data_IF_186651333406
#
_entry.id   IF_186651333406
#
_cell.length_a   1.000
_cell.length_b   1.000
_cell.length_c   1.000
_cell.angle_alpha   90.00
_cell.angle_beta   90.00
_cell.angle_gamma   90.00
#
_symmetry.space_group_name_H-M   'P 1'
#
loop_
_entity.id
_entity.type
_entity.pdbx_description
1 polymer ?
#
# COMPACT_ATOMS: atom_id res chain seq x y z
N UNK A 1 -69.40 7.91 9.94
CA UNK A 1 -69.09 7.96 8.59
C UNK A 1 -67.68 7.18 8.78
N UNK A 2 -67.72 5.98 7.96
CA UNK A 2 -66.55 5.18 7.55
C UNK A 2 -65.80 5.52 6.42
N UNK A 3 -64.26 5.10 5.93
CA UNK A 3 -63.57 5.48 5.12
C UNK A 3 -62.58 4.05 4.92
N UNK A 4 -62.81 3.88 3.30
CA UNK A 4 -62.25 2.77 3.07
C UNK A 4 -60.84 3.12 2.26
N UNK A 5 -59.28 2.34 2.86
CA UNK A 5 -58.80 1.63 1.44
C UNK A 5 -57.63 0.95 2.62
N UNK A 6 -57.06 0.33 2.35
CA UNK A 6 -57.26 -0.53 0.81
C UNK A 6 -55.61 -1.02 0.51
N UNK A 7 -55.45 -2.53 0.47
CA UNK A 7 -54.03 -3.09 0.35
C UNK A 7 -52.96 -2.92 -0.59
N UNK A 8 -52.42 -3.17 0.08
CA UNK A 8 -50.43 -2.56 -0.71
C UNK A 8 -50.34 -3.85 -1.28
N UNK A 9 -49.54 -4.56 -2.51
CA UNK A 9 -49.63 -5.11 -2.90
C UNK A 9 -48.08 -5.90 -2.72
N UNK A 10 -47.47 -7.23 -2.35
CA UNK A 10 -46.14 -7.51 -2.64
C UNK A 10 -45.92 -8.27 -3.61
N UNK A 11 -44.33 -7.37 -4.67
CA UNK A 11 -44.14 -8.16 -5.33
C UNK A 11 -43.35 -9.67 -4.84
N UNK A 12 -43.37 -10.64 -6.20
CA UNK A 12 -42.83 -12.35 -5.73
C UNK A 12 -41.08 -12.24 -5.74
N UNK A 13 -40.27 -12.34 -5.12
CA UNK A 13 -38.75 -12.40 -5.47
C UNK A 13 -38.69 -14.15 -6.65
N UNK A 14 -37.99 -13.79 -7.72
CA UNK A 14 -37.91 -15.00 -8.20
C UNK A 14 -36.66 -15.78 -7.31
N UNK A 15 -36.53 -17.15 -7.49
CA UNK A 15 -35.21 -17.66 -7.24
C UNK A 15 -34.90 -18.01 -8.46
N UNK A 16 -33.65 -17.90 -8.83
CA UNK A 16 -32.68 -18.61 -9.86
C UNK A 16 -31.91 -19.39 -9.43
N UNK A 17 -32.23 -20.73 -9.63
CA UNK A 17 -31.28 -21.82 -9.32
C UNK A 17 -30.12 -21.95 -10.09
N UNK A 18 -29.02 -22.40 -9.69
CA UNK A 18 -27.40 -22.25 -10.51
C UNK A 18 -27.11 -23.22 -11.28
N UNK A 19 -26.72 -23.37 -12.72
CA UNK A 19 -25.97 -24.39 -12.83
C UNK A 19 -24.63 -24.07 -13.56
N UNK A 20 -23.86 -24.54 -13.17
CA UNK A 20 -22.04 -24.36 -13.93
C UNK A 20 -21.49 -25.73 -13.52
N UNK A 21 -21.68 -26.47 -14.93
CA UNK A 21 -20.38 -27.75 -15.20
C UNK A 21 -19.09 -27.11 -15.45
N UNK A 22 -17.90 -27.87 -14.74
CA UNK A 22 -17.23 -28.53 -14.87
C UNK A 22 -17.19 -29.64 -16.14
N UNK A 23 -15.90 -29.53 -17.28
CA UNK A 23 -14.98 -30.53 -17.19
C UNK A 23 -13.65 -30.20 -17.35
N UNK A 24 -13.13 -31.03 -16.80
CA UNK A 24 -11.51 -31.45 -16.96
C UNK A 24 -11.18 -32.23 -18.09
N UNK A 25 -10.03 -32.14 -18.82
CA UNK A 25 -9.34 -32.78 -19.31
C UNK A 25 -7.66 -32.88 -20.12
N UNK A 26 -7.04 -33.40 -19.06
CA UNK A 26 -5.42 -33.79 -20.41
C UNK A 26 -4.53 -32.70 -20.94
N UNK A 27 -3.26 -32.72 -21.58
CA UNK A 27 -2.39 -33.92 -21.11
C UNK A 27 -1.45 -34.15 -22.15
N UNK A 28 0.22 -34.18 -21.56
CA UNK A 28 1.42 -34.46 -22.44
C UNK A 28 1.83 -33.36 -23.05
N UNK A 29 3.01 -33.17 -23.51
CA UNK A 29 4.31 -34.25 -23.76
C UNK A 29 5.38 -32.91 -23.68
N UNK A 30 6.98 -33.50 -23.48
CA UNK A 30 7.50 -34.55 -23.32
C UNK A 30 9.51 -34.55 -24.15
N UNK A 31 10.38 -34.04 -23.06
CA UNK A 31 11.72 -34.42 -23.57
C UNK A 31 12.05 -33.25 -24.70
N UNK A 32 13.35 -32.60 -24.76
CA UNK A 32 15.10 -32.72 -24.05
C UNK A 32 15.57 -32.05 -25.22
N UNK A 33 16.90 -31.91 -25.22
CA UNK A 33 17.91 -32.48 -24.39
C UNK A 33 19.25 -31.78 -24.27
N UNK A 34 20.07 -32.43 -23.33
CA UNK A 34 21.79 -32.43 -23.86
C UNK A 34 22.74 -31.05 -23.87
N UNK A 35 23.21 -31.01 -23.39
CA UNK A 35 24.87 -30.39 -23.27
C UNK A 35 25.23 -30.30 -24.66
N UNK A 36 26.68 -29.28 -24.81
CA UNK A 36 27.57 -29.84 -26.10
C UNK A 36 29.18 -28.78 -25.01
N UNK A 37 29.95 -29.47 -24.67
CA UNK A 37 31.10 -29.06 -24.80
C UNK A 37 31.93 -28.09 -24.25
N UNK A 38 33.16 -28.21 -23.62
CA UNK A 38 34.05 -27.06 -23.35
C UNK A 38 35.36 -27.20 -24.14
N UNK A 39 36.08 -26.51 -25.13
CA UNK A 39 37.30 -26.69 -25.48
C UNK A 39 38.26 -26.02 -24.62
N UNK A 40 39.63 -26.05 -24.44
CA UNK A 40 40.91 -25.53 -23.96
C UNK A 40 41.89 -25.42 -24.70
N UNK A 41 42.81 -24.32 -24.83
CA UNK A 41 44.29 -24.46 -25.36
C UNK A 41 44.77 -23.80 -24.52
N UNK A 42 46.31 -23.78 -24.02
CA UNK A 42 47.71 -23.15 -23.35
C UNK A 42 48.59 -22.88 -23.82
N UNK A 43 48.77 -21.52 -22.97
CA UNK A 43 50.19 -21.38 -23.23
C UNK A 43 50.63 -20.05 -24.55
N UNK A 44 50.71 -18.82 -24.16
CA UNK A 44 52.26 -18.57 -24.33
C UNK A 44 52.90 -17.48 -23.36
N UNK A 45 54.06 -17.49 -23.09
CA UNK A 45 54.70 -16.39 -21.93
C UNK A 45 56.03 -15.65 -22.65
N UNK A 46 56.38 -14.36 -21.97
CA UNK A 46 57.09 -13.99 -21.73
C UNK A 46 56.94 -12.10 -21.71
N UNK A 47 57.67 -11.66 -20.58
CA UNK A 47 58.25 -10.13 -19.79
C UNK A 47 57.21 -8.98 -20.48
N UNK A 48 56.74 -8.27 -19.83
CA UNK A 48 57.60 -7.08 -19.64
C UNK A 48 56.91 -6.32 -18.27
N UNK A 49 57.84 -6.37 -17.52
CA UNK A 49 57.89 -6.17 -15.58
C UNK A 49 58.50 -4.63 -16.01
N UNK A 50 57.63 -3.94 -16.86
CA UNK A 50 57.76 -1.98 -16.45
C UNK A 50 56.78 -1.17 -16.42
N UNK A 51 55.39 -1.22 -17.12
CA UNK A 51 54.17 -0.41 -17.33
C UNK A 51 53.45 -0.40 -15.78
N UNK A 52 53.66 -0.97 -14.97
CA UNK A 52 52.08 -0.64 -13.75
C UNK A 52 52.09 -0.47 -12.34
N UNK A 53 53.64 1.01 -12.49
CA UNK A 53 53.32 1.88 -11.68
C UNK A 53 52.31 3.52 -12.22
N UNK A 54 52.51 3.56 -13.58
CA UNK A 54 51.18 4.69 -14.08
C UNK A 54 49.91 4.32 -14.33
N UNK A 55 49.64 3.33 -14.57
CA UNK A 55 48.34 2.67 -14.79
C UNK A 55 47.70 2.54 -13.24
N UNK A 56 48.39 2.03 -11.71
CA UNK A 56 47.48 2.06 -10.99
C UNK A 56 47.16 3.12 -10.47
N UNK A 57 47.38 4.30 -10.19
CA UNK A 57 46.77 5.88 -10.00
C UNK A 57 45.50 6.07 -10.72
N UNK A 58 45.66 6.00 -12.10
CA UNK A 58 44.38 5.96 -12.87
C UNK A 58 43.36 5.06 -12.45
N UNK A 59 43.71 3.95 -12.31
CA UNK A 59 42.92 3.24 -11.79
C UNK A 59 42.40 3.27 -10.01
N UNK A 60 42.82 4.36 -9.30
CA UNK A 60 42.32 4.67 -8.41
C UNK A 60 41.50 5.79 -8.34
N UNK A 61 42.17 6.74 -9.38
CA UNK A 61 41.20 8.19 -9.48
C UNK A 61 39.82 7.80 -9.90
N UNK A 62 40.04 7.15 -11.22
CA UNK A 62 38.75 6.63 -11.64
C UNK A 62 37.89 5.84 -10.51
N UNK A 63 38.33 4.88 -9.70
CA UNK A 63 37.33 4.39 -8.73
C UNK A 63 36.79 5.34 -7.94
N UNK A 64 37.49 6.06 -7.11
CA UNK A 64 37.23 7.58 -6.52
C UNK A 64 35.58 8.62 -7.23
N UNK A 65 36.13 8.53 -8.09
CA UNK A 65 35.24 9.40 -9.27
C UNK A 65 33.95 8.20 -9.18
N UNK A 66 34.02 7.55 -9.39
CA UNK A 66 33.11 6.35 -9.90
C UNK A 66 32.31 5.83 -8.37
N UNK A 67 33.14 5.85 -7.40
CA UNK A 67 32.42 5.64 -5.90
C UNK A 67 31.73 7.26 -5.37
N UNK A 68 31.92 8.00 -6.16
CA UNK A 68 31.70 9.84 -5.86
C UNK A 68 30.34 9.57 -6.64
N UNK A 69 30.60 9.36 -7.99
CA UNK A 69 29.47 8.76 -8.99
C UNK A 69 28.06 7.78 -8.15
N UNK A 70 28.14 6.94 -7.68
CA UNK A 70 27.51 5.84 -7.22
C UNK A 70 27.09 7.04 -5.95
N UNK A 71 27.33 7.76 -4.91
CA UNK A 71 27.06 7.95 -3.63
C UNK A 71 26.48 9.52 -4.40
N UNK A 72 26.37 10.12 -5.68
CA UNK A 72 25.38 11.05 -6.36
C UNK A 72 24.40 10.11 -6.91
N UNK A 73 24.20 9.31 -7.40
CA UNK A 73 22.80 8.69 -7.97
C UNK A 73 22.27 7.68 -6.32
N UNK A 74 23.32 7.37 -5.38
CA UNK A 74 22.12 6.80 -4.23
C UNK A 74 21.83 8.31 -3.82
N UNK A 75 22.00 9.11 -3.43
CA UNK A 75 21.05 10.13 -3.43
C UNK A 75 20.48 10.80 -3.64
N UNK A 76 19.78 10.17 -5.14
CA UNK A 76 18.53 10.51 -6.08
C UNK A 76 17.79 9.50 -5.88
N UNK A 77 18.04 8.43 -5.55
CA UNK A 77 16.77 7.34 -4.96
C UNK A 77 16.43 7.28 -3.30
N UNK A 78 16.47 8.36 -2.87
CA UNK A 78 16.21 8.43 -1.22
C UNK A 78 15.49 9.07 -1.74
N UNK A 79 14.30 8.97 -2.56
CA UNK A 79 12.72 9.36 -2.46
C UNK A 79 11.93 7.94 -2.43
N UNK A 80 10.82 8.13 -1.41
CA UNK A 80 10.69 7.18 -0.95
C UNK A 80 9.60 6.06 -1.87
N UNK A 81 10.67 5.01 -1.41
CA UNK A 81 10.29 3.95 -2.53
C UNK A 81 9.03 3.16 -2.14
N UNK A 82 7.96 2.71 -2.86
CA UNK A 82 7.00 2.14 -2.05
C UNK A 82 7.02 0.71 -1.37
N UNK A 83 7.13 1.25 -0.22
CA UNK A 83 7.02 -0.52 0.21
C UNK A 83 6.58 -1.67 0.06
N UNK A 84 7.51 -2.75 0.00
CA UNK A 84 7.27 -4.06 -0.53
C UNK A 84 5.65 -5.35 0.02
N UNK A 85 4.80 -4.87 -0.50
CA UNK A 85 3.90 -5.59 0.26
C UNK A 85 3.92 -7.05 1.15
N UNK A 86 3.33 -6.84 2.14
CA UNK A 86 2.98 -8.00 3.21
C UNK A 86 2.37 -8.98 2.05
N UNK A 87 2.94 -10.20 2.79
CA UNK A 87 2.58 -11.64 2.58
C UNK A 87 1.17 -11.58 2.77
N UNK A 88 0.04 -10.72 1.95
CA UNK A 88 -1.61 -11.30 2.47
C UNK A 88 -1.53 -12.55 2.99
N UNK A 89 -2.44 -12.85 3.81
CA UNK A 89 -3.09 -14.17 4.63
C UNK A 89 -3.80 -13.98 6.01
N UNK A 90 -4.42 -14.28 6.18
CA UNK A 90 -5.76 -14.31 7.41
C UNK A 90 -4.61 -14.10 8.79
N UNK A 91 -3.41 -14.80 8.37
CA UNK A 91 -2.87 -14.84 9.63
C UNK A 91 -2.21 -13.65 10.25
N UNK A 92 -1.64 -12.36 9.16
CA UNK A 92 -1.24 -10.98 9.02
C UNK A 92 -2.67 -10.43 9.37
N UNK A 93 -3.57 -10.41 8.80
CA UNK A 93 -4.84 -9.74 9.26
C UNK A 93 -5.21 -9.87 11.18
N UNK A 94 -5.06 -11.00 11.46
CA UNK A 94 -5.47 -11.41 13.29
C UNK A 94 -4.05 -11.15 13.97
N UNK A 95 -3.05 -10.52 13.23
CA UNK A 95 -2.32 -9.88 14.08
C UNK A 95 -2.35 -8.14 14.36
N UNK A 96 -3.13 -7.42 15.01
CA UNK A 96 -3.43 -6.35 14.94
C UNK A 96 -2.13 -5.68 15.21
N UNK A 97 -1.23 -5.96 15.90
CA UNK A 97 0.51 -5.29 15.86
C UNK A 97 0.96 -4.92 14.51
N UNK A 98 0.98 -6.28 13.75
CA UNK A 98 1.51 -6.21 12.50
C UNK A 98 0.88 -5.59 11.31
N UNK A 99 -0.62 -5.16 11.62
CA UNK A 99 -1.70 -4.38 10.60
C UNK A 99 -1.58 -3.27 11.15
N UNK A 100 -1.02 -2.75 11.77
CA UNK A 100 -1.26 -0.95 12.68
C UNK A 100 0.51 -0.65 12.47
N UNK A 101 1.01 -1.63 12.40
CA UNK A 101 2.58 -1.20 12.45
C UNK A 101 3.01 -1.29 10.79
N UNK A 102 2.09 -2.33 9.56
CA UNK A 102 2.63 -1.43 8.64
C UNK A 102 1.97 -0.27 7.67
N UNK A 103 0.66 -0.07 8.34
CA UNK A 103 -0.28 0.86 8.15
C UNK A 103 0.42 2.82 8.35
N UNK A 104 1.39 2.47 9.57
CA UNK A 104 1.86 3.43 10.76
C UNK A 104 3.35 3.65 9.59
N UNK A 105 3.75 2.80 9.46
CA UNK A 105 4.87 2.89 8.54
C UNK A 105 4.75 3.45 7.70
N UNK A 106 4.21 2.71 6.65
CA UNK A 106 3.60 3.41 5.34
C UNK A 106 3.13 4.73 5.69
N UNK A 107 2.42 5.32 6.03
CA UNK A 107 1.57 6.67 6.50
C UNK A 107 2.73 7.56 6.67
N UNK A 108 3.62 7.08 7.99
CA UNK A 108 5.31 7.83 7.83
C UNK A 108 6.12 8.02 6.49
N UNK A 109 6.16 7.08 5.66
CA UNK A 109 6.85 7.34 4.59
C UNK A 109 6.79 8.00 3.37
N UNK A 110 5.45 8.11 3.48
CA UNK A 110 4.47 9.35 2.12
C UNK A 110 3.98 10.63 2.68
N UNK A 111 2.90 10.20 3.30
CA UNK A 111 1.57 11.12 4.27
C UNK A 111 2.32 12.32 5.41
N UNK A 112 2.95 11.73 6.91
CA UNK A 112 3.58 12.25 7.51
C UNK A 112 4.87 13.16 6.88
N UNK A 113 5.40 12.89 5.75
CA UNK A 113 6.48 13.33 5.51
C UNK A 113 6.34 14.02 4.13
N UNK A 114 5.04 14.17 3.62
CA UNK A 114 4.08 15.29 2.73
C UNK A 114 5.10 16.14 2.53
N UNK A 115 5.29 17.23 2.76
CA UNK A 115 5.87 18.82 2.76
C UNK A 115 7.02 18.43 2.35
N UNK A 116 8.13 17.27 2.83
CA UNK A 116 9.42 17.40 2.76
C UNK A 116 9.74 16.52 1.36
N UNK A 117 8.56 15.72 0.83
CA UNK A 117 9.03 15.03 -0.44
C UNK A 117 8.61 16.00 -1.44
N UNK A 118 7.29 16.72 -1.25
CA UNK A 118 7.18 18.08 -2.03
C UNK A 118 8.17 19.18 -2.24
N UNK A 119 8.79 19.59 -0.71
CA UNK A 119 9.76 20.97 -0.96
C UNK A 119 10.87 20.04 -1.82
N UNK A 120 11.32 18.70 -1.90
CA UNK A 120 12.31 18.20 -2.65
C UNK A 120 12.38 17.68 -4.08
N UNK A 121 10.54 17.93 -4.73
CA UNK A 121 10.56 18.28 -6.12
C UNK A 121 11.14 19.71 -6.57
N UNK A 122 11.27 20.76 -5.64
CA UNK A 122 11.66 22.27 -5.56
C UNK A 122 13.08 22.12 -6.02
N UNK A 123 13.34 22.35 -6.96
CA UNK A 123 14.63 22.27 -7.42
C UNK A 123 15.66 23.32 -7.83
N UNK A 124 16.12 24.58 -6.99
CA UNK A 124 16.13 26.12 -6.81
C UNK A 124 17.35 25.87 -8.26
N UNK A 125 18.41 24.88 -8.30
CA UNK A 125 19.55 25.21 -9.31
C UNK A 125 18.89 24.78 -10.57
N UNK A 126 17.79 24.47 -10.93
CA UNK A 126 17.62 24.61 -12.59
C UNK A 126 17.40 26.10 -12.64
N UNK A 127 17.77 26.53 -11.62
CA UNK A 127 17.59 28.83 -12.14
C UNK A 127 18.99 28.99 -12.13
N UNK A 128 19.96 28.50 -11.91
CA UNK A 128 21.88 29.18 -11.96
C UNK A 128 21.23 29.81 -10.79
N UNK A 129 22.85 30.11 -10.30
CA UNK A 129 22.85 30.65 -9.03
C UNK A 129 23.17 32.60 -9.67
N UNK A 130 22.25 33.18 -9.51
CA UNK A 130 22.30 34.55 -9.96
C UNK A 130 23.07 35.21 -8.36
N UNK A 131 24.40 35.92 -8.63
CA UNK A 131 24.90 36.59 -7.76
C UNK A 131 24.43 38.24 -6.85
N UNK A 132 23.39 38.48 -8.68
CA UNK A 132 22.81 40.00 -8.32
C UNK A 132 21.43 40.03 -7.32
N UNK A 133 21.04 38.12 -7.29
CA UNK A 133 19.72 38.22 -6.17
C UNK A 133 19.93 38.34 -4.85
N UNK A 134 21.58 38.05 -4.56
CA UNK A 134 21.62 38.49 -2.78
C UNK A 134 21.58 39.76 -2.64
N UNK A 135 21.93 41.08 -3.43
CA UNK A 135 21.37 42.64 -3.13
C UNK A 135 20.13 42.93 -2.82
N UNK A 136 19.08 42.08 -2.99
CA UNK A 136 17.60 42.05 -2.50
C UNK A 136 16.75 41.57 -2.09
N UNK A 137 16.48 41.88 -0.88
CA UNK A 137 15.14 40.95 -0.07
C UNK A 137 14.10 40.74 -0.89
N UNK A 138 14.15 40.35 -1.96
CA UNK A 138 12.72 39.93 -2.41
C UNK A 138 11.91 39.08 -1.49
N UNK A 139 11.15 39.26 -0.92
CA UNK A 139 9.93 38.45 -0.14
C UNK A 139 9.78 37.29 -1.20
N UNK A 140 10.00 36.28 -0.70
CA UNK A 140 10.15 34.79 -1.59
C UNK A 140 8.64 34.82 -1.71
N UNK A 141 8.12 34.85 -3.31
CA UNK A 141 6.55 34.65 -3.49
C UNK A 141 6.34 33.28 -2.54
N UNK A 142 4.90 33.06 -1.88
CA UNK A 142 4.78 32.31 -1.26
C UNK A 142 4.09 31.14 -1.96
N UNK A 143 4.46 31.08 -3.77
CA UNK A 143 3.95 30.40 -4.93
C UNK A 143 4.89 30.23 -5.39
N UNK A 144 5.93 29.39 -4.86
CA UNK A 144 7.00 28.30 -6.00
C UNK A 144 5.91 27.40 -5.74
N UNK A 145 5.33 26.79 -7.02
CA UNK A 145 4.42 26.30 -7.63
C UNK A 145 5.34 25.16 -8.05
N UNK A 146 5.13 24.03 -7.84
CA UNK A 146 6.22 22.73 -8.30
C UNK A 146 6.21 22.13 -10.10
N UNK A 147 7.08 21.96 -10.03
CA UNK A 147 6.83 21.88 -11.68
C UNK A 147 5.57 20.67 -11.77
N UNK A 148 5.08 20.82 -12.84
CA UNK A 148 3.21 20.30 -12.77
C UNK A 148 4.25 18.73 -13.34
N UNK A 149 5.00 18.24 -14.00
CA UNK A 149 5.42 16.79 -14.53
C UNK A 149 6.34 16.42 -13.36
N UNK A 150 7.18 17.50 -12.36
CA UNK A 150 8.00 16.41 -11.13
C UNK A 150 6.47 15.67 -10.54
N UNK A 151 4.95 17.05 -9.95
CA UNK A 151 3.98 16.84 -9.26
C UNK A 151 3.55 15.44 -10.07
N UNK A 152 3.11 15.26 -10.73
CA UNK A 152 2.51 14.16 -11.44
C UNK A 152 3.46 12.89 -11.79
N UNK A 153 4.08 12.96 -11.88
CA UNK A 153 5.77 11.89 -11.72
C UNK A 153 6.04 11.07 -9.87
N UNK A 154 5.38 12.38 -8.83
CA UNK A 154 5.30 11.80 -7.67
C UNK A 154 3.65 11.44 -7.59
N UNK A 155 2.79 12.02 -7.94
CA UNK A 155 1.55 11.48 -7.89
C UNK A 155 1.11 10.07 -8.59
N UNK A 156 2.17 9.61 -9.66
CA UNK A 156 1.57 8.72 -10.21
C UNK A 156 2.67 7.59 -9.89
N UNK A 157 3.68 7.85 -9.07
CA UNK A 157 5.03 6.23 -8.69
C UNK A 157 5.34 6.12 -7.78
N UNK A 158 4.46 7.32 -6.58
CA UNK A 158 4.84 7.32 -5.18
C UNK A 158 3.66 7.05 -4.29
N UNK A 159 2.62 8.56 -4.43
CA UNK A 159 1.57 8.64 -3.81
C UNK A 159 0.93 7.60 -3.86
N UNK A 160 0.70 7.66 -5.24
CA UNK A 160 -0.86 6.05 -5.33
C UNK A 160 -0.73 4.72 -5.67
N UNK A 161 0.93 4.30 -5.46
CA UNK A 161 1.16 3.40 -5.43
C UNK A 161 1.14 2.83 -3.91
N UNK A 162 1.47 3.91 -2.91
CA UNK A 162 1.35 3.53 -1.67
C UNK A 162 -0.21 3.75 -1.06
N UNK A 163 -0.96 4.63 -1.73
CA UNK A 163 -2.28 4.33 -1.20
C UNK A 163 -2.68 2.59 -2.07
N UNK A 164 -2.55 2.50 -2.85
CA UNK A 164 -2.80 1.46 -3.21
C UNK A 164 -2.56 0.41 -2.34
N UNK A 165 -1.05 -0.23 -1.67
CA UNK A 165 -1.06 -1.36 -1.39
C UNK A 165 -1.39 -1.08 0.50
N UNK A 166 -2.06 0.17 1.01
CA UNK A 166 -2.65 -0.05 2.00
C UNK A 166 -4.28 -0.22 1.52
N UNK A 167 -4.73 0.18 0.59
CA UNK A 167 -6.13 -0.09 -0.16
C UNK A 167 -6.57 -1.52 -0.35
N UNK A 168 -5.29 -2.42 -0.84
CA UNK A 168 -5.30 -3.68 -1.12
C UNK A 168 -5.02 -4.15 0.65
N UNK A 169 -4.45 -3.90 1.57
CA UNK A 169 -4.04 -4.63 2.78
C UNK A 169 -5.33 -4.76 3.54
N UNK A 170 -5.65 -3.43 3.52
CA UNK A 170 -7.77 -3.05 4.30
C UNK A 170 -8.38 -3.41 3.72
N UNK A 171 -9.16 -3.76 2.17
CA UNK A 171 -9.67 -4.66 1.88
C UNK A 171 -9.79 -6.02 1.72
N UNK A 172 -8.11 -6.58 1.90
CA UNK A 172 -8.25 -8.42 2.44
C UNK A 172 -8.50 -8.40 3.61
N UNK A 173 -8.40 -7.36 4.76
CA UNK A 173 -8.87 -8.15 5.80
C UNK A 173 -9.87 -7.46 6.01
N UNK A 174 -10.33 -6.73 5.57
CA UNK A 174 -12.06 -6.53 5.38
C UNK A 174 -12.77 -7.96 5.04
N UNK A 175 -12.62 -8.47 3.41
CA UNK A 175 -13.04 -9.68 3.68
C UNK A 175 -12.80 -10.69 4.78
N UNK A 176 -11.57 -10.92 5.13
CA UNK A 176 -11.44 -12.03 6.18
C UNK A 176 -12.51 -12.08 7.29
N UNK A 177 -12.36 -10.34 7.65
CA UNK A 177 -13.17 -9.81 8.99
C UNK A 177 -14.64 -10.22 8.61
N UNK A 178 -15.14 -10.47 7.40
CA UNK A 178 -16.54 -10.83 7.11
C UNK A 178 -16.78 -12.80 6.77
N UNK A 179 -15.60 -12.70 6.45
CA UNK A 179 -15.55 -14.87 6.60
C UNK A 179 -15.90 -16.09 7.78
N UNK A 180 -16.51 -16.25 7.96
CA UNK A 180 -16.20 -17.57 8.72
C UNK A 180 -14.65 -17.88 8.87
N UNK A 181 -14.53 -18.22 10.61
CA UNK A 181 -12.89 -18.53 11.01
C UNK A 181 -13.22 -19.42 11.51
N UNK A 182 -13.13 -20.84 10.51
CA UNK A 182 -12.58 -22.15 11.71
C UNK A 182 -11.59 -22.50 12.79
N UNK A 183 -11.02 -21.50 12.11
CA UNK A 183 -9.24 -21.51 13.43
C UNK A 183 -9.85 -20.57 14.60
N UNK A 184 -10.46 -20.10 15.01
CA UNK A 184 -10.65 -19.16 16.04
C UNK A 184 -10.63 -20.72 17.53
N UNK A 185 -8.84 -20.07 18.27
CA UNK A 185 -8.94 -20.65 19.26
C UNK A 185 -9.88 -20.74 20.37
N UNK A 186 -10.96 -19.58 20.42
CA UNK A 186 -11.32 -19.16 21.34
C UNK A 186 -13.40 -19.49 21.24
N UNK A 187 -13.35 -19.91 20.00
CA UNK A 187 -15.02 -20.77 19.95
C UNK A 187 -15.40 -21.61 20.50
N UNK A 188 -14.42 -22.54 21.36
CA UNK A 188 -15.03 -23.67 22.03
C UNK A 188 -15.14 -22.98 23.40
N UNK A 189 -14.45 -22.16 23.73
CA UNK A 189 -14.39 -21.44 25.44
C UNK A 189 -15.75 -20.64 25.64
N UNK A 190 -16.00 -19.77 24.42
CA UNK A 190 -17.04 -18.65 24.28
C UNK A 190 -18.39 -19.84 23.94
N UNK A 191 -18.82 -20.95 23.55
CA UNK A 191 -19.55 -21.68 23.71
C UNK A 191 -19.70 -22.20 24.79
N UNK A 192 -18.91 -22.64 25.71
CA UNK A 192 -19.25 -23.28 26.86
C UNK A 192 -19.66 -21.85 27.77
N UNK A 193 -19.44 -20.99 27.71
CA UNK A 193 -19.58 -19.66 27.89
C UNK A 193 -21.02 -19.24 27.72
N UNK A 194 -21.44 -19.75 26.75
CA UNK A 194 -22.74 -19.47 26.50
C UNK A 194 -23.79 -20.30 26.75
N UNK A 195 -23.43 -21.57 27.38
CA UNK A 195 -23.97 -22.61 27.69
C UNK A 195 -24.39 -22.17 29.18
N UNK A 196 -23.19 -22.68 29.65
CA UNK A 196 -23.44 -22.17 31.26
C UNK A 196 -23.86 -20.62 31.47
N UNK A 197 -24.25 -19.72 30.33
CA UNK A 197 -25.55 -18.60 30.58
C UNK A 197 -26.68 -18.92 30.87
N UNK A 198 -26.86 -19.87 29.32
CA UNK A 198 -28.20 -20.61 29.63
C UNK A 198 -28.92 -21.09 30.94
N UNK A 199 -27.82 -21.82 31.20
CA UNK A 199 -28.06 -22.23 32.88
C UNK A 199 -28.30 -21.53 33.98
N UNK A 200 -27.86 -20.43 33.25
CA UNK A 200 -27.61 -19.27 35.02
C UNK A 200 -28.98 -18.81 35.20
N UNK A 201 -29.83 -18.95 36.19
CA UNK A 201 -30.78 -18.63 37.10
C UNK A 201 -30.49 -17.16 37.56
N UNK A 202 -31.24 -15.87 37.67
CA UNK A 202 -30.97 -14.99 38.20
C UNK A 202 -32.15 -13.89 39.00
N UNK A 203 -32.11 -14.06 40.41
CA UNK A 203 -32.94 -13.00 40.82
C UNK A 203 -32.83 -11.68 41.24
N UNK A 204 -33.03 -10.71 39.64
CA UNK A 204 -33.12 -9.19 39.58
C UNK A 204 -33.47 -8.69 40.48
N UNK A 205 -34.20 -9.19 41.64
CA UNK A 205 -34.80 -8.36 42.54
C UNK A 205 -33.39 -8.47 43.73
N UNK A 206 -32.06 -9.11 43.70
CA UNK A 206 -31.24 -9.14 44.59
C UNK A 206 -29.82 -8.18 44.02
N UNK A 207 -29.65 -8.86 42.92
CA UNK A 207 -29.01 -7.96 42.46
C UNK A 207 -29.18 -7.28 40.49
N UNK A 208 -29.68 -5.95 40.18
CA UNK A 208 -30.42 -5.85 38.78
C UNK A 208 -28.86 -5.91 37.93
N UNK A 209 -27.99 -6.09 38.30
CA UNK A 209 -27.21 -5.72 36.86
C UNK A 209 -26.75 -7.26 36.93
N UNK A 210 -27.16 -8.24 37.78
CA UNK A 210 -26.47 -9.54 37.45
C UNK A 210 -26.76 -10.14 36.41
N UNK A 211 -28.30 -9.50 36.02
CA UNK A 211 -28.71 -10.38 34.83
C UNK A 211 -27.69 -10.16 33.18
N UNK A 212 -27.03 -9.51 33.07
CA UNK A 212 -26.11 -8.85 32.14
C UNK A 212 -25.43 -10.04 32.18
N UNK A 213 -25.46 -10.33 30.83
CA UNK A 213 -24.20 -11.36 30.43
C UNK A 213 -23.48 -10.75 29.02
N UNK A 214 -22.43 -10.34 28.32
CA UNK A 214 -21.45 -10.12 27.35
C UNK A 214 -20.43 -11.52 27.17
N UNK A 215 -20.53 -12.31 26.15
CA UNK A 215 -19.84 -13.28 25.66
C UNK A 215 -18.78 -12.81 25.35
N UNK A 216 -17.80 -13.23 25.21
CA UNK A 216 -16.55 -12.83 24.39
C UNK A 216 -16.33 -12.72 23.22
N UNK A 217 -16.35 -11.53 22.28
CA UNK A 217 -16.27 -11.61 21.25
C UNK A 217 -15.35 -12.00 19.94
N UNK A 218 -16.15 -13.00 18.96
CA UNK A 218 -15.07 -13.38 17.90
C UNK A 218 -14.24 -12.87 17.39
N UNK A 219 -13.30 -13.40 16.73
CA UNK A 219 -11.83 -13.13 15.98
C UNK A 219 -11.75 -12.40 15.02
N UNK A 220 -12.63 -12.60 14.29
CA UNK A 220 -13.39 -11.39 13.17
C UNK A 220 -14.24 -10.48 13.68
N UNK A 221 -15.02 -10.26 14.55
CA UNK A 221 -15.49 -9.28 14.61
C UNK A 221 -14.78 -7.99 15.50
N UNK A 222 -13.51 -8.46 16.34
CA UNK A 222 -12.96 -7.52 17.16
C UNK A 222 -11.64 -7.34 15.79
N UNK A 223 -11.62 -8.08 14.85
CA UNK A 223 -10.64 -7.32 13.57
C UNK A 223 -11.65 -6.50 12.95
N UNK A 224 -13.04 -6.57 12.45
CA UNK A 224 -14.01 -6.03 12.10
C UNK A 224 -14.00 -4.66 12.57
N UNK A 225 -14.02 -4.40 13.32
CA UNK A 225 -13.74 -3.19 14.65
C UNK A 225 -12.68 -2.69 14.11
N UNK A 226 -11.33 -3.48 13.72
CA UNK A 226 -10.19 -2.40 14.05
C UNK A 226 -10.00 -2.25 12.67
N UNK A 227 -10.84 -2.84 11.68
CA UNK A 227 -10.45 -2.43 10.13
C UNK A 227 -11.85 -1.02 10.04
N UNK A 228 -12.45 -1.21 10.65
CA UNK A 228 -13.55 0.03 9.89
C UNK A 228 -12.73 1.32 10.82
N UNK A 229 -11.98 1.08 12.17
CA UNK A 229 -11.43 2.75 12.61
C UNK A 229 -10.27 2.62 11.89
N UNK A 230 -9.31 1.98 11.29
CA UNK A 230 -8.34 1.92 10.23
C UNK A 230 -8.87 2.31 8.97
N UNK A 231 -10.00 1.98 8.09
CA UNK A 231 -10.49 3.04 7.07
C UNK A 231 -10.87 4.41 7.28
N UNK A 232 -11.37 4.39 8.71
CA UNK A 232 -11.58 6.02 9.34
C UNK A 232 -10.54 7.02 9.15
N UNK A 233 -9.01 6.25 10.08
CA UNK A 233 -7.79 6.93 9.88
C UNK A 233 -7.57 7.20 8.26
N UNK A 234 -7.53 6.04 7.48
CA UNK A 234 -7.09 5.77 6.15
C UNK A 234 -7.71 6.89 5.39
N UNK A 235 -9.19 7.48 5.48
CA UNK A 235 -9.74 8.59 4.89
C UNK A 235 -8.82 10.04 5.07
N UNK A 236 -8.94 10.09 6.75
CA UNK A 236 -8.47 11.15 6.96
C UNK A 236 -6.99 11.71 6.47
N UNK A 237 -6.41 10.63 7.00
CA UNK A 237 -4.82 11.05 6.04
C UNK A 237 -5.05 11.49 4.57
N UNK A 238 -5.75 10.49 3.87
CA UNK A 238 -5.35 10.63 2.75
C UNK A 238 -6.03 11.96 1.99
N UNK A 239 -7.64 12.51 2.69
CA UNK A 239 -7.95 13.83 2.03
C UNK A 239 -6.74 15.08 2.77
N UNK A 240 -6.27 14.44 4.24
CA UNK A 240 -5.17 16.16 3.96
C UNK A 240 -3.86 15.91 3.43
N UNK A 241 -3.32 14.61 3.22
CA UNK A 241 -2.06 14.62 2.13
C UNK A 241 -3.06 15.73 1.11
N UNK A 242 -3.88 14.95 0.65
CA UNK A 242 -4.56 15.44 -0.45
C UNK A 242 -4.97 17.22 -0.60
N UNK A 243 -5.15 17.95 0.34
CA UNK A 243 -5.30 18.81 0.46
C UNK A 243 -3.95 19.92 0.30
N UNK A 244 -3.03 19.14 0.38
CA UNK A 244 -1.78 19.70 0.71
C UNK A 244 -0.68 19.49 -0.06
N UNK A 245 -1.21 18.40 -0.83
CA UNK A 245 -0.52 18.03 -2.37
C UNK A 245 -1.00 19.13 -3.68
N UNK A 246 -2.40 19.15 -3.55
CA UNK A 246 -2.96 20.07 -4.36
C UNK A 246 -2.53 21.87 -3.85
N UNK A 247 -2.34 21.92 -2.63
CA UNK A 247 -2.10 23.85 -3.26
C UNK A 247 -1.00 23.75 -3.21
N UNK A 248 -0.07 22.73 -3.32
CA UNK A 248 1.47 22.69 -3.79
C UNK A 248 1.95 22.23 -5.39
N UNK A 249 0.98 21.39 -5.55
CA UNK A 249 0.86 21.11 -7.15
C UNK A 249 -0.06 21.88 -8.27
N UNK A 250 -0.67 23.29 -7.57
CA UNK A 250 -1.73 23.77 -8.98
C UNK A 250 -2.99 23.06 -8.90
N UNK A 251 -3.50 21.86 -7.85
CA UNK A 251 -4.10 21.05 -8.77
C UNK A 251 -5.53 21.70 -8.21
N UNK A 252 -6.63 20.84 -9.33
CA UNK A 252 -8.03 21.11 -9.54
C UNK A 252 -8.67 21.04 -7.82
N UNK A 253 -10.10 21.07 -7.96
CA UNK A 253 -11.00 21.01 -6.88
C UNK A 253 -11.66 19.74 -6.66
N UNK A 254 -10.80 18.96 -7.05
CA UNK A 254 -11.18 17.66 -7.22
C UNK A 254 -10.50 16.62 -5.99
N UNK A 255 -11.64 15.54 -5.48
CA UNK A 255 -11.43 14.59 -4.20
C UNK A 255 -10.63 13.65 -5.00
N UNK A 256 -10.02 13.08 -3.40
CA UNK A 256 -8.95 12.56 -3.76
C UNK A 256 -9.10 10.72 -4.13
N UNK A 257 -10.49 10.62 -4.42
CA UNK A 257 -10.99 9.60 -4.37
C UNK A 257 -11.06 9.31 -6.50
N UNK A 258 -11.35 10.39 -7.15
CA UNK A 258 -11.57 10.80 -8.18
C UNK A 258 -10.53 10.79 -8.75
N UNK A 259 -9.10 11.54 -8.27
CA UNK A 259 -7.92 11.63 -8.55
C UNK A 259 -6.99 9.88 -8.64
N UNK A 260 -7.13 9.31 -7.60
CA UNK A 260 -6.90 7.87 -7.35
C UNK A 260 -7.49 6.49 -8.25
N UNK A 261 -8.94 6.65 -8.66
CA UNK A 261 -9.92 5.72 -9.29
C UNK A 261 -9.06 6.64 -11.28
N UNK A 262 -8.93 7.88 -10.95
CA UNK A 262 -8.32 8.12 -12.49
C UNK A 262 -7.28 7.17 -12.88
N UNK A 263 -6.30 7.03 -11.97
CA UNK A 263 -5.32 6.60 -11.81
C UNK A 263 -5.09 5.15 -12.04
N UNK A 264 -5.70 4.32 -11.46
CA UNK A 264 -6.52 3.25 -11.57
C UNK A 264 -6.61 2.56 -12.69
N UNK A 265 -6.99 3.29 -13.67
CA UNK A 265 -8.04 3.12 -14.96
C UNK A 265 -7.16 3.48 -16.02
N UNK A 266 -5.87 4.33 -15.99
CA UNK A 266 -4.85 4.78 -16.53
C UNK A 266 -3.82 3.39 -16.45
N UNK A 267 -3.19 3.31 -15.28
CA UNK A 267 -2.75 1.64 -15.17
C UNK A 267 -3.23 0.43 -15.57
N UNK A 268 -4.26 0.12 -15.47
CA UNK A 268 -4.78 -0.88 -16.33
C UNK A 268 -5.12 -0.93 -17.78
N UNK A 269 -5.24 0.68 -18.47
CA UNK A 269 -4.82 0.92 -20.18
C UNK A 269 -3.54 0.52 -20.13
N UNK A 270 -2.70 0.71 -19.26
CA UNK A 270 -1.24 0.83 -19.54
C UNK A 270 -0.74 -1.12 -19.69
N UNK A 271 -1.04 -1.11 -18.57
CA UNK A 271 -1.04 -2.86 -18.59
C UNK A 271 -1.38 -3.37 -19.64
N UNK A 272 -2.43 -2.76 -20.31
CA UNK A 272 -3.56 -3.40 -21.21
C UNK A 272 -3.06 -3.11 -22.67
N UNK A 273 -1.92 -2.18 -22.66
CA UNK A 273 -1.47 -1.89 -24.09
C UNK A 273 -0.31 -2.80 -24.80
N UNK A 274 0.08 -2.94 -25.96
CA UNK A 274 0.88 -4.26 -26.60
C UNK A 274 2.74 -3.48 -26.83
#
# INVERSE_FOLDING_TARGET
>A
MPGLAGPVAQPPIIFSLGIFDHPILSQTTSRASANFRNIIIHTFAHSNKLAGFLWSKRAAEDREEAEVARVATQRHDDMAQPLASPPLSPQFCFAPSALRDFLRISRSAVDDTITQHLNALVTPSKAGFDPSSTSQLKSRPFSHQIDARACQSFKEKVLFPTWEERSRVLTYCTAVATSPDPDDPEAALRQAELEKNKERVVDERLDPYSARFFPSEPRTERLASIIRLEQGVENIVRSRTWSIVNQRCGGTTEDWEKAIAQWRRNEANRAFSP
#
